data_IF_930217975196
#
_entry.id   IF_930217975196
#
_cell.length_a   1.000
_cell.length_b   1.000
_cell.length_c   1.000
_cell.angle_alpha   90.00
_cell.angle_beta   90.00
_cell.angle_gamma   90.00
#
_symmetry.space_group_name_H-M   'P 1'
#
loop_
_entity.id
_entity.type
_entity.pdbx_description
1 polymer ?
#
# COMPACT_ATOMS: atom_id res chain seq x y z
N UNK A 1 25.18 4.11 -0.32
CA UNK A 1 23.89 4.82 0.23
C UNK A 1 23.01 3.64 -0.31
N UNK A 2 21.89 2.90 0.14
CA UNK A 2 20.83 2.32 -0.42
C UNK A 2 19.87 2.81 -1.19
N UNK A 3 19.08 3.00 -2.16
CA UNK A 3 17.59 3.05 -2.16
C UNK A 3 17.07 1.62 -2.07
N UNK A 4 16.11 2.24 -0.47
CA UNK A 4 15.63 1.15 0.01
C UNK A 4 14.22 0.79 -0.82
N UNK A 5 13.48 1.56 -1.89
CA UNK A 5 12.61 1.56 -2.03
C UNK A 5 12.57 0.79 -3.36
N UNK A 6 13.37 1.27 -4.25
CA UNK A 6 13.31 0.85 -5.51
C UNK A 6 14.20 -0.17 -5.95
N UNK A 7 13.74 -1.13 -7.11
CA UNK A 7 13.95 -2.50 -7.49
C UNK A 7 14.59 -2.30 -8.92
N UNK A 8 15.53 -2.22 -9.38
CA UNK A 8 16.16 -2.21 -10.86
C UNK A 8 16.41 -3.57 -10.67
N UNK A 9 15.38 -4.43 -12.03
CA UNK A 9 15.72 -5.94 -12.12
C UNK A 9 16.37 -6.00 -13.21
N UNK A 10 16.66 -6.60 -13.79
CA UNK A 10 17.89 -7.18 -14.36
C UNK A 10 18.07 -6.51 -15.77
N UNK A 11 16.71 -6.31 -16.00
CA UNK A 11 16.58 -6.06 -17.71
C UNK A 11 16.45 -4.03 -17.49
N UNK A 12 16.49 -3.56 -16.43
CA UNK A 12 16.75 -2.32 -16.15
C UNK A 12 15.06 -1.73 -15.49
N UNK A 13 14.45 -2.54 -15.39
CA UNK A 13 12.99 -1.58 -15.33
C UNK A 13 12.74 -1.76 -13.81
N UNK A 14 12.11 -0.63 -13.26
CA UNK A 14 12.23 -0.19 -12.24
C UNK A 14 11.41 -1.18 -11.46
N UNK A 15 11.26 -2.25 -10.29
CA UNK A 15 10.01 -2.65 -9.86
C UNK A 15 9.88 -2.72 -8.18
N UNK A 16 8.70 -2.25 -8.02
CA UNK A 16 8.00 -2.44 -6.57
C UNK A 16 7.45 -3.57 -6.10
N UNK A 17 7.58 -4.75 -5.42
CA UNK A 17 7.35 -5.84 -5.64
C UNK A 17 6.20 -5.42 -4.26
N UNK A 18 6.38 -5.01 -3.84
CA UNK A 18 5.39 -5.07 -2.37
C UNK A 18 4.25 -3.27 -2.48
N UNK A 19 4.06 -2.67 -3.60
CA UNK A 19 4.22 -1.72 -3.45
C UNK A 19 4.82 -0.39 -3.06
N UNK A 20 3.83 0.46 -2.74
CA UNK A 20 5.35 1.51 -2.47
C UNK A 20 5.08 1.58 -1.11
N UNK A 21 5.93 0.99 -0.12
CA UNK A 21 6.24 0.99 1.41
C UNK A 21 6.34 2.65 2.00
N UNK A 22 5.44 2.96 2.87
CA UNK A 22 6.10 4.41 3.47
C UNK A 22 6.67 4.18 4.66
N UNK A 23 8.01 4.27 5.17
CA UNK A 23 8.46 4.66 5.70
C UNK A 23 9.66 5.50 7.43
N UNK A 24 9.01 5.92 6.92
CA UNK A 24 9.17 7.67 7.58
C UNK A 24 7.83 8.05 8.33
N UNK A 25 8.02 8.68 9.77
CA UNK A 25 7.02 9.16 10.36
C UNK A 25 7.49 10.55 10.53
N UNK A 26 6.40 11.13 9.89
CA UNK A 26 6.57 12.09 9.49
C UNK A 26 6.37 13.16 11.17
N UNK A 27 5.88 12.71 11.71
CA UNK A 27 5.09 13.69 13.49
C UNK A 27 6.31 13.32 14.10
N UNK A 28 7.53 11.84 14.55
CA UNK A 28 8.38 11.67 15.64
C UNK A 28 9.14 12.16 14.68
N UNK A 29 9.62 12.50 13.43
CA UNK A 29 10.97 12.06 12.19
C UNK A 29 11.12 11.45 12.36
N UNK A 30 11.14 10.15 12.38
CA UNK A 30 11.69 8.58 12.49
C UNK A 30 11.36 7.37 11.98
N UNK A 31 12.18 7.00 11.81
CA UNK A 31 11.53 5.81 10.74
C UNK A 31 11.01 4.82 11.25
N UNK A 32 9.81 4.40 10.58
CA UNK A 32 8.38 3.25 10.87
C UNK A 32 8.90 2.04 10.78
N UNK A 33 8.87 0.97 11.83
CA UNK A 33 9.29 -0.31 12.07
C UNK A 33 8.53 -0.95 10.89
N UNK A 34 9.57 -1.75 9.78
CA UNK A 34 9.34 -2.50 8.99
C UNK A 34 7.39 -3.42 8.93
N UNK A 35 7.11 -4.06 10.08
CA UNK A 35 6.13 -4.51 10.10
C UNK A 35 5.17 -3.86 10.39
N UNK A 36 5.21 -2.47 10.46
CA UNK A 36 3.76 -1.37 10.48
C UNK A 36 3.99 -0.38 9.48
N UNK A 37 4.77 -0.70 8.57
CA UNK A 37 4.97 0.62 7.43
C UNK A 37 4.03 0.47 6.49
N UNK A 38 2.79 1.47 6.47
CA UNK A 38 1.63 1.07 5.41
C UNK A 38 2.42 1.20 4.14
N UNK A 39 1.89 0.74 2.90
CA UNK A 39 2.11 0.94 2.25
C UNK A 39 0.84 0.69 0.85
N UNK A 40 1.00 1.34 -0.40
CA UNK A 40 -0.49 1.40 -1.84
C UNK A 40 0.26 0.25 -2.73
N UNK A 41 -0.87 -0.56 -2.71
CA UNK A 41 -0.96 -1.57 -3.36
C UNK A 41 -2.09 -1.45 -4.62
N UNK A 42 -1.77 -2.00 -5.81
CA UNK A 42 -3.23 -2.20 -6.76
C UNK A 42 -3.47 -3.96 -6.78
N UNK A 43 -4.65 -3.93 -7.02
CA UNK A 43 -5.06 -5.43 -7.47
C UNK A 43 -6.76 -5.66 -8.28
N UNK A 44 -6.63 -6.53 -8.34
CA UNK A 44 -8.02 -6.95 -9.20
C UNK A 44 -8.82 -7.40 -7.84
N UNK A 45 -10.50 -7.17 -8.22
CA UNK A 45 -11.11 -7.90 -7.27
C UNK A 45 -10.70 -7.06 -5.26
N UNK A 46 -11.93 -7.28 -4.73
CA UNK A 46 -11.84 -6.78 -3.40
C UNK A 46 -10.72 -7.17 -2.82
N UNK A 47 -9.74 -6.18 -1.55
CA UNK A 47 -8.15 -6.91 -1.23
C UNK A 47 -9.16 -7.82 -0.06
N UNK A 48 -8.06 -8.95 0.05
CA UNK A 48 -8.50 -10.24 1.02
C UNK A 48 -6.79 -10.45 1.93
N UNK A 49 -5.98 -9.98 1.59
CA UNK A 49 -4.55 -10.08 1.98
C UNK A 49 -4.44 -9.44 3.38
N UNK A 50 -3.88 -9.34 4.56
CA UNK A 50 -3.30 -8.51 5.50
C UNK A 50 -2.36 -7.64 4.95
N UNK A 51 -2.36 -6.69 5.73
CA UNK A 51 -1.67 -5.23 5.63
C UNK A 51 -1.73 -4.15 6.79
N UNK A 52 -0.46 -3.94 7.02
CA UNK A 52 -0.38 -2.55 8.22
C UNK A 52 -1.58 -1.35 8.01
N UNK A 53 -2.20 -1.62 9.03
CA UNK A 53 -3.00 -0.32 9.18
C UNK A 53 -2.58 1.01 8.64
N UNK A 54 -3.49 1.65 7.42
CA UNK A 54 -3.31 2.43 6.82
C UNK A 54 -2.89 2.43 5.77
N UNK A 55 -2.76 1.19 5.17
CA UNK A 55 -2.42 1.16 3.99
C UNK A 55 -3.25 1.10 3.09
N UNK A 56 -2.78 1.01 1.96
CA UNK A 56 -4.14 1.43 1.02
C UNK A 56 -4.37 0.63 -0.46
N UNK A 57 -5.31 0.03 -1.13
CA UNK A 57 -5.49 -0.66 -1.89
C UNK A 57 -6.37 -0.34 -2.86
N UNK A 58 -6.11 0.09 -4.49
CA UNK A 58 -6.01 0.65 -5.30
C UNK A 58 -6.85 -0.58 -6.17
N UNK A 59 -8.33 -0.97 -6.63
CA UNK A 59 -9.19 -1.69 -7.26
C UNK A 59 -8.83 -1.33 -8.53
N UNK A 60 -8.45 -1.94 -9.43
CA UNK A 60 -8.18 -1.75 -10.87
C UNK A 60 -9.07 -2.07 -11.73
N UNK A 61 -9.84 -3.12 -10.91
CA UNK A 61 -11.76 -3.35 -11.51
C UNK A 61 -12.79 -2.80 -10.85
N UNK A 62 -12.45 -1.94 -9.96
CA UNK A 62 -13.49 -1.41 -9.45
C UNK A 62 -14.40 -0.74 -10.05
N UNK A 63 -15.84 -0.71 -9.98
CA UNK A 63 -17.02 0.26 -10.21
C UNK A 63 -16.70 1.71 -9.57
N UNK A 64 -17.70 2.29 -10.18
CA UNK A 64 -17.47 3.81 -8.72
C UNK A 64 -17.73 3.60 -7.59
N UNK A 65 -17.21 4.03 -6.25
CA UNK A 65 -17.05 3.99 -5.04
C UNK A 65 -16.70 2.45 -4.62
N UNK A 66 -16.12 1.98 -5.42
CA UNK A 66 -15.60 0.81 -4.58
C UNK A 66 -13.59 0.35 -5.41
N UNK A 67 -13.11 1.31 -5.31
CA UNK A 67 -11.82 1.78 -6.36
C UNK A 67 -10.79 1.79 -5.74
N UNK A 68 -10.86 2.38 -3.93
CA UNK A 68 -10.08 3.10 -3.24
C UNK A 68 -10.35 1.92 -1.73
N UNK A 69 -9.59 1.70 -1.54
CA UNK A 69 -9.21 0.41 0.13
C UNK A 69 -8.60 1.42 1.32
N UNK A 70 -8.71 1.03 2.12
CA UNK A 70 -7.69 1.44 3.42
C UNK A 70 -7.83 0.18 4.63
N UNK A 71 -6.98 -0.28 5.05
CA UNK A 71 -6.57 -0.99 6.35
C UNK A 71 -6.79 -0.29 7.06
N UNK A 72 -8.42 -0.84 7.75
CA UNK A 72 -8.61 0.11 8.84
C UNK A 72 -8.27 -0.78 10.24
N UNK A 73 -7.33 -1.80 10.47
CA UNK A 73 -7.20 -2.39 11.79
C UNK A 73 -5.84 -3.44 11.32
N UNK A 74 -5.11 -2.79 10.72
CA UNK A 74 -3.96 -3.80 10.50
C UNK A 74 -3.88 -5.50 10.28
N UNK A 75 -5.15 -6.18 9.79
CA UNK A 75 -5.75 -7.47 9.43
C UNK A 75 -5.54 -7.23 8.21
N UNK A 76 -6.85 -8.36 7.88
CA UNK A 76 -7.22 -8.37 6.65
C UNK A 76 -9.00 -7.47 6.39
N UNK A 77 -8.82 -6.78 7.32
CA UNK A 77 -10.15 -5.69 7.01
C UNK A 77 -9.57 -4.37 6.57
N UNK A 78 -10.61 -4.35 5.14
CA UNK A 78 -10.45 -3.24 4.41
C UNK A 78 -12.00 -2.82 4.17
N UNK A 79 -11.77 -1.23 3.89
CA UNK A 79 -13.21 -0.29 4.03
C UNK A 79 -12.77 0.27 2.73
N UNK A 80 -13.94 0.35 2.20
CA UNK A 80 -13.53 1.60 0.83
C UNK A 80 -13.66 3.06 1.70
N UNK A 81 -12.66 3.51 0.87
CA UNK A 81 -12.06 5.04 1.59
C UNK A 81 -12.65 6.20 0.21
N UNK A 82 -14.19 6.44 0.37
CA UNK A 82 -14.74 7.75 0.21
C UNK A 82 -15.63 7.16 -0.72
N UNK A 83 -16.28 7.66 -1.50
CA UNK A 83 -16.31 7.57 -3.28
C UNK A 83 -15.92 8.00 -3.87
N UNK A 84 -15.53 7.37 -4.69
CA UNK A 84 -14.56 7.69 -5.73
C UNK A 84 -15.16 7.43 -7.55
N UNK A 85 -16.77 8.23 -7.13
CA UNK A 85 -17.42 8.80 -8.42
C UNK A 85 -16.66 9.44 -9.46
#
# INVERSE_FOLDING_TARGET
>A
MTLPTLILDETGNTEIQDGVRLSWNAQTNAAIPGATQPYIVAGTGAPTFTAPQGSMYIRIDGGAGARLYMNSTGSTTWIVAGSAN
#
